data_IF_108576256843
#
_entry.id   IF_108576256843
#
_cell.length_a   1.000
_cell.length_b   1.000
_cell.length_c   1.000
_cell.angle_alpha   90.00
_cell.angle_beta   90.00
_cell.angle_gamma   90.00
#
_symmetry.space_group_name_H-M   'P 1'
#
loop_
_entity.id
_entity.type
_entity.pdbx_description
1 polymer ?
#
# COMPACT_ATOMS: atom_id res chain seq x y z
N UNK A 1 1.64 7.98 -4.59
CA UNK A 1 1.65 8.14 -6.06
C UNK A 1 0.09 8.89 -6.07
N UNK A 2 0.13 9.99 -7.03
CA UNK A 2 -1.40 10.19 -7.14
C UNK A 2 -2.26 9.72 -8.39
N UNK A 3 -3.86 9.72 -8.51
CA UNK A 3 -4.47 9.51 -9.90
C UNK A 3 -5.26 10.80 -9.87
N UNK A 4 -5.61 10.82 -10.86
CA UNK A 4 -6.73 12.02 -11.41
C UNK A 4 -8.27 10.80 -11.91
N UNK A 5 -9.29 11.21 -11.12
CA UNK A 5 -10.54 10.15 -11.54
C UNK A 5 -11.22 11.37 -11.84
N UNK A 6 -12.16 10.98 -13.02
CA UNK A 6 -13.18 11.88 -13.45
C UNK A 6 -14.49 11.45 -13.33
N UNK A 7 -15.62 11.89 -12.89
CA UNK A 7 -16.52 11.11 -12.32
C UNK A 7 -17.84 11.65 -12.98
N UNK A 8 -18.78 10.67 -13.32
CA UNK A 8 -20.08 11.01 -14.07
C UNK A 8 -21.84 10.55 -12.57
N UNK A 9 -21.94 11.21 -13.13
CA UNK A 9 -23.47 11.57 -11.64
C UNK A 9 -23.97 9.92 -12.07
N UNK A 10 -24.38 9.11 -11.39
CA UNK A 10 -25.04 7.87 -11.78
C UNK A 10 -26.81 7.96 -11.34
N UNK A 11 -27.70 7.34 -12.48
CA UNK A 11 -28.79 7.50 -12.78
C UNK A 11 -29.47 7.44 -11.18
N UNK A 12 -28.68 6.04 -10.41
CA UNK A 12 -29.68 5.49 -9.17
C UNK A 12 -29.32 6.66 -7.81
N UNK A 13 -27.75 7.80 -8.34
CA UNK A 13 -27.69 8.44 -7.54
C UNK A 13 -25.94 8.41 -7.03
N UNK A 14 -25.55 9.31 -6.57
CA UNK A 14 -24.07 9.51 -6.07
C UNK A 14 -23.36 9.59 -8.05
N UNK A 15 -22.10 9.19 -7.42
CA UNK A 15 -21.06 9.22 -8.76
C UNK A 15 -20.01 8.04 -9.16
N UNK A 16 -19.82 7.89 -10.30
CA UNK A 16 -19.20 6.82 -10.42
C UNK A 16 -18.30 7.41 -11.54
N UNK A 17 -16.81 6.41 -11.70
CA UNK A 17 -15.66 7.34 -11.92
C UNK A 17 -16.07 6.75 -13.77
N UNK A 18 -15.86 7.76 -14.93
CA UNK A 18 -15.74 7.29 -16.69
C UNK A 18 -14.01 7.19 -16.55
N UNK A 19 -13.06 7.93 -15.99
CA UNK A 19 -11.82 7.50 -16.14
C UNK A 19 -11.13 8.00 -15.24
N UNK A 20 -9.68 7.18 -14.74
CA UNK A 20 -9.05 7.30 -14.22
C UNK A 20 -7.37 6.92 -14.80
N UNK A 21 -6.24 8.39 -14.47
CA UNK A 21 -4.87 7.73 -14.55
C UNK A 21 -4.61 8.13 -13.77
N UNK A 22 -2.60 7.33 -14.11
CA UNK A 22 -1.55 7.75 -12.64
C UNK A 22 -1.53 9.04 -12.90
N UNK A 23 -1.25 10.52 -12.13
CA UNK A 23 -0.25 11.21 -12.61
C UNK A 23 0.21 11.85 -11.06
N UNK A 24 1.37 12.65 -11.99
CA UNK A 24 2.13 13.40 -10.54
C UNK A 24 1.49 14.60 -10.45
N UNK A 25 0.94 14.51 -8.91
CA UNK A 25 -0.09 15.79 -8.41
C UNK A 25 1.51 15.75 -7.23
N UNK A 26 1.70 17.53 -7.39
CA UNK A 26 2.04 18.69 -6.26
C UNK A 26 1.09 19.17 -5.73
N UNK A 27 0.82 18.81 -4.18
CA UNK A 27 -0.39 19.27 -3.36
C UNK A 27 0.30 20.46 -2.93
N UNK A 28 -0.60 21.60 -3.44
CA UNK A 28 -0.34 22.64 -3.26
C UNK A 28 -0.48 23.19 -1.31
N UNK A 29 0.57 23.74 -1.03
CA UNK A 29 1.25 24.13 0.07
C UNK A 29 0.42 25.41 0.87
N UNK A 30 -0.47 25.17 2.37
CA UNK A 30 -1.15 26.16 3.40
C UNK A 30 -2.70 25.89 2.94
N UNK A 31 -3.49 25.48 2.82
CA UNK A 31 -4.85 25.41 2.45
C UNK A 31 -5.75 24.17 2.91
N UNK A 32 -7.07 24.01 2.46
CA UNK A 32 -7.99 22.99 2.93
C UNK A 32 -7.54 21.88 2.73
N UNK A 33 -6.47 21.81 1.88
CA UNK A 33 -6.30 19.93 1.19
C UNK A 33 -5.00 20.37 1.77
N UNK A 34 -4.16 20.84 2.87
CA UNK A 34 -2.65 20.81 3.45
C UNK A 34 -2.92 19.31 4.04
N UNK A 35 -2.26 18.56 3.54
CA UNK A 35 -1.79 16.84 3.76
C UNK A 35 -0.03 16.90 4.64
N UNK A 36 -0.20 17.79 5.64
CA UNK A 36 1.09 17.48 6.68
C UNK A 36 1.32 16.40 6.81
N UNK A 37 2.11 15.51 5.43
CA UNK A 37 2.69 14.41 5.65
C UNK A 37 3.86 14.26 6.70
N UNK A 38 3.50 13.61 7.71
CA UNK A 38 4.36 13.67 8.73
C UNK A 38 5.03 12.03 8.35
N UNK A 39 6.36 11.92 9.17
CA UNK A 39 7.28 11.22 8.81
C UNK A 39 7.87 10.61 10.39
N UNK A 40 7.68 9.18 10.51
CA UNK A 40 8.01 8.64 11.80
C UNK A 40 9.40 7.88 11.19
N UNK A 41 10.60 8.19 12.41
CA UNK A 41 11.62 7.54 12.51
C UNK A 41 12.19 6.33 12.73
N UNK A 42 12.13 5.34 11.40
CA UNK A 42 12.17 3.72 11.97
C UNK A 42 13.71 3.67 12.96
N UNK A 43 14.77 3.90 12.07
CA UNK A 43 15.89 3.83 12.81
C UNK A 43 16.57 4.85 13.85
N UNK A 44 16.00 5.75 13.97
CA UNK A 44 16.39 6.88 15.33
C UNK A 44 17.51 7.88 14.64
N UNK A 45 18.02 7.69 13.09
CA UNK A 45 19.10 8.74 12.50
C UNK A 45 18.11 8.83 10.95
N UNK A 46 16.87 9.08 11.11
CA UNK A 46 16.13 9.20 9.91
C UNK A 46 16.63 8.38 8.37
N UNK A 47 17.46 7.57 8.42
CA UNK A 47 18.29 6.65 7.48
C UNK A 47 16.97 5.67 6.80
N UNK A 48 15.90 5.19 7.97
CA UNK A 48 14.48 4.89 7.36
C UNK A 48 13.14 5.35 8.14
N UNK A 49 12.86 5.89 6.96
CA UNK A 49 11.14 6.59 7.08
C UNK A 49 10.42 6.14 7.17
N UNK A 50 9.29 6.17 7.58
CA UNK A 50 7.82 5.74 7.08
C UNK A 50 6.74 6.94 7.12
N UNK A 51 5.85 7.11 5.94
CA UNK A 51 5.02 8.24 5.80
C UNK A 51 3.83 7.75 6.80
N UNK A 52 3.59 9.14 7.39
CA UNK A 52 2.19 9.03 8.40
C UNK A 52 1.06 10.19 7.77
N UNK A 53 -0.02 9.63 8.11
CA UNK A 53 -1.33 10.00 7.28
C UNK A 53 -1.78 10.83 9.20
N UNK A 54 -3.10 11.90 9.00
CA UNK A 54 -3.27 12.26 10.29
C UNK A 54 -3.92 11.45 11.26
N UNK A 55 -5.00 9.96 10.61
CA UNK A 55 -5.78 9.10 11.01
C UNK A 55 -4.60 7.87 11.18
N UNK A 56 -3.98 8.28 12.05
CA UNK A 56 -3.41 6.85 12.23
C UNK A 56 -3.59 6.15 13.56
N UNK A 57 -4.11 4.74 13.58
CA UNK A 57 -4.62 4.15 14.35
C UNK A 57 -3.05 3.05 15.70
N UNK A 58 -2.00 4.04 15.88
CA UNK A 58 -1.08 3.92 16.55
C UNK A 58 -0.14 4.63 17.13
N UNK A 59 0.68 4.30 17.65
CA UNK A 59 1.68 5.21 18.49
C UNK A 59 2.93 5.43 17.72
N UNK A 60 3.36 6.49 16.88
CA UNK A 60 4.28 6.74 16.08
C UNK A 60 5.79 5.69 17.06
N UNK A 61 6.12 6.26 18.36
CA UNK A 61 7.03 6.29 19.25
C UNK A 61 7.48 4.69 19.36
N UNK A 62 6.29 3.59 18.84
CA UNK A 62 6.66 2.20 18.93
C UNK A 62 7.38 1.63 17.78
N UNK A 63 7.47 2.84 17.00
CA UNK A 63 7.82 1.68 15.56
C UNK A 63 9.42 2.88 15.08
N UNK A 64 10.00 3.42 16.15
CA UNK A 64 11.81 3.43 16.32
C UNK A 64 12.10 2.21 16.78
N UNK A 65 13.17 1.95 16.22
CA UNK A 65 14.09 1.05 16.40
C UNK A 65 13.54 -0.38 16.15
N UNK A 66 12.19 -0.28 15.61
CA UNK A 66 11.91 -1.80 15.01
C UNK A 66 12.15 -2.47 14.22
N UNK A 67 13.09 -1.83 13.14
CA UNK A 67 14.00 -2.74 12.18
C UNK A 67 15.22 -3.76 12.98
N UNK A 68 15.22 -3.01 13.91
CA UNK A 68 16.76 -3.59 14.99
C UNK A 68 16.21 -5.45 15.11
N UNK A 69 14.46 -5.16 15.78
CA UNK A 69 14.38 -6.61 15.84
C UNK A 69 13.97 -7.64 14.94
N UNK A 70 13.86 -8.85 15.51
CA UNK A 70 14.01 -10.04 14.21
C UNK A 70 13.41 -10.08 13.43
N UNK A 71 13.85 -10.50 12.45
CA UNK A 71 13.30 -10.34 10.88
C UNK A 71 12.45 -11.75 10.48
N UNK A 72 11.22 -11.17 10.07
CA UNK A 72 10.85 -12.92 9.35
C UNK A 72 10.49 -12.38 7.77
N UNK A 73 11.00 -13.25 6.96
CA UNK A 73 10.86 -12.99 5.58
C UNK A 73 9.29 -14.27 5.08
N UNK A 74 8.16 -13.62 4.24
CA UNK A 74 7.57 -14.59 3.53
C UNK A 74 7.43 -14.29 2.14
N UNK A 75 7.60 -15.14 1.44
CA UNK A 75 7.58 -15.24 0.08
C UNK A 75 6.22 -15.68 -1.11
N UNK A 76 6.03 -14.84 -1.50
CA UNK A 76 3.98 -14.57 -1.89
C UNK A 76 4.15 -15.71 -3.68
N UNK A 77 5.48 -16.16 -3.91
CA UNK A 77 5.01 -16.73 -5.48
C UNK A 77 4.54 -16.13 -6.40
N UNK A 78 4.04 -14.72 -6.10
CA UNK A 78 3.48 -13.44 -6.64
C UNK A 78 4.82 -12.71 -7.87
N UNK A 79 4.90 -13.16 -8.51
CA UNK A 79 5.76 -12.36 -9.92
C UNK A 79 5.39 -11.49 -10.42
N UNK A 80 5.96 -10.31 -10.97
CA UNK A 80 5.10 -9.09 -12.06
C UNK A 80 6.53 -9.20 -13.32
N UNK A 81 6.23 -9.06 -14.41
CA UNK A 81 6.83 -8.69 -15.31
C UNK A 81 7.96 -7.33 -15.37
N UNK A 82 8.75 -6.98 -15.86
CA UNK A 82 9.92 -6.00 -15.58
C UNK A 82 9.00 -4.26 -15.34
N UNK A 83 8.23 -4.47 -16.54
CA UNK A 83 7.29 -3.05 -16.87
C UNK A 83 5.48 -3.64 -16.20
N UNK A 84 5.15 -4.47 -15.42
CA UNK A 84 4.19 -4.52 -15.16
C UNK A 84 3.80 -3.58 -13.80
N UNK A 85 2.66 -3.30 -13.82
CA UNK A 85 2.24 -1.94 -12.90
C UNK A 85 1.75 -2.33 -11.49
N UNK A 86 2.44 -2.32 -10.62
CA UNK A 86 2.19 -2.82 -8.82
C UNK A 86 1.06 -1.61 -8.73
N UNK A 87 0.72 -1.27 -8.82
CA UNK A 87 -0.24 -0.08 -8.61
C UNK A 87 -1.67 -0.33 -7.71
N UNK A 88 -2.58 -1.54 -8.18
CA UNK A 88 -3.49 -2.53 -8.19
C UNK A 88 -2.82 -2.95 -6.65
N UNK A 89 -1.72 -3.90 -6.99
CA UNK A 89 -1.29 -4.38 -5.36
C UNK A 89 -1.46 -3.69 -4.61
N UNK A 90 -1.18 -2.25 -4.69
CA UNK A 90 -0.64 -1.54 -4.21
C UNK A 90 -1.84 -0.76 -3.26
N UNK A 91 -2.77 -0.35 -3.89
CA UNK A 91 -3.99 -0.46 -3.76
C UNK A 91 -5.25 -1.03 -3.02
N UNK A 92 -5.06 -2.44 -3.30
CA UNK A 92 -5.47 -3.68 -2.20
C UNK A 92 -4.74 -3.50 -1.36
N UNK A 93 -3.89 -3.43 -0.85
CA UNK A 93 -3.00 -3.54 -0.19
C UNK A 93 -3.71 -2.62 0.89
N UNK A 94 -3.63 -1.13 0.61
CA UNK A 94 -4.06 0.06 1.18
C UNK A 94 -5.60 0.03 1.38
N UNK A 95 -6.27 -0.43 1.04
CA UNK A 95 -7.85 -0.41 0.92
C UNK A 95 -7.88 -1.87 2.04
N UNK A 96 -7.02 -3.37 2.19
CA UNK A 96 -7.69 -4.65 2.71
C UNK A 96 -6.61 -4.44 4.19
N UNK A 97 -5.87 -3.81 4.25
CA UNK A 97 -5.20 -3.62 5.46
C UNK A 97 -5.10 -2.69 6.55
N UNK A 98 -5.50 -3.25 7.77
CA UNK A 98 -6.06 -2.15 8.78
C UNK A 98 -4.98 -0.59 8.75
N UNK A 99 -3.76 -0.53 9.17
CA UNK A 99 -2.88 -0.24 8.58
C UNK A 99 -2.67 1.18 7.16
N UNK A 100 -3.09 0.46 6.08
CA UNK A 100 -2.54 0.79 4.98
C UNK A 100 -1.02 0.27 4.58
N UNK A 101 -0.99 0.41 3.04
CA UNK A 101 -0.12 0.21 2.95
C UNK A 101 0.45 1.81 2.52
N UNK A 102 2.38 2.09 2.90
CA UNK A 102 2.41 3.74 2.76
C UNK A 102 3.66 3.42 2.61
N UNK A 103 3.92 4.58 2.24
CA UNK A 103 5.54 5.10 1.76
C UNK A 103 6.99 4.83 3.09
N UNK A 104 7.42 4.13 2.54
CA UNK A 104 8.92 3.64 3.34
C UNK A 104 10.23 4.47 2.77
N UNK A 105 10.39 5.67 2.67
CA UNK A 105 11.63 5.97 2.18
C UNK A 105 12.92 5.61 2.63
N UNK A 106 14.01 4.76 1.81
CA UNK A 106 14.99 5.12 2.84
C UNK A 106 16.46 5.28 2.04
N UNK A 107 17.39 5.94 2.84
CA UNK A 107 18.51 6.28 2.27
C UNK A 107 19.11 5.23 1.52
N UNK A 108 20.23 5.48 0.83
CA UNK A 108 20.81 4.31 -0.13
C UNK A 108 21.71 3.26 1.16
N UNK A 109 22.15 4.47 2.05
CA UNK A 109 23.49 3.35 3.58
C UNK A 109 22.38 2.67 4.16
N UNK A 110 21.41 2.42 4.30
CA UNK A 110 20.54 1.69 4.72
C UNK A 110 20.03 0.49 3.98
N UNK A 111 20.24 0.48 2.72
CA UNK A 111 20.03 -0.66 1.80
C UNK A 111 21.25 -1.32 1.50
N UNK A 112 22.54 -0.46 1.27
CA UNK A 112 23.91 -0.96 1.06
C UNK A 112 24.48 -2.20 2.25
N UNK A 113 24.04 -1.34 3.79
CA UNK A 113 24.40 -1.96 4.67
C UNK A 113 23.69 -3.45 5.01
N UNK A 114 22.53 -3.64 4.56
CA UNK A 114 22.00 -4.98 4.39
C UNK A 114 20.41 -4.58 5.59
N UNK A 115 20.25 -3.45 6.45
CA UNK A 115 19.66 -3.36 7.39
C UNK A 115 18.20 -3.52 6.75
N UNK A 116 18.00 -3.12 5.66
CA UNK A 116 16.23 -3.25 4.81
C UNK A 116 16.63 -3.71 3.11
N UNK A 117 16.71 -4.63 3.40
CA UNK A 117 15.99 -5.13 1.45
C UNK A 117 14.85 -4.72 0.59
N UNK A 118 14.28 -3.37 0.69
CA UNK A 118 12.97 -2.91 -0.11
C UNK A 118 13.01 -3.23 -1.37
N UNK A 119 11.53 -3.44 -1.54
CA UNK A 119 11.70 -3.86 -3.11
C UNK A 119 12.37 -2.56 -4.16
N UNK A 120 12.04 -1.73 -3.81
CA UNK A 120 12.53 -0.14 -4.27
C UNK A 120 13.40 0.47 -3.22
N UNK A 121 13.96 1.44 -3.68
CA UNK A 121 14.32 3.08 -2.83
C UNK A 121 13.72 3.54 -1.91
N UNK A 122 12.49 3.92 -2.37
CA UNK A 122 11.25 4.22 -1.97
C UNK A 122 10.64 2.28 -2.11
N UNK A 123 10.39 2.04 -0.64
CA UNK A 123 9.94 1.29 -0.03
C UNK A 123 8.51 1.54 -0.01
N UNK A 124 7.69 0.30 0.40
CA UNK A 124 6.14 0.66 0.87
C UNK A 124 6.37 -0.70 2.03
N UNK A 125 5.30 -0.50 3.38
CA UNK A 125 4.96 -0.32 4.53
C UNK A 125 3.97 -0.77 4.41
N UNK A 126 3.26 -1.76 5.53
CA UNK A 126 2.36 -1.61 6.56
C UNK A 126 2.72 -1.95 8.10
N UNK A 127 2.69 -0.62 8.77
CA UNK A 127 2.76 -0.84 10.40
C UNK A 127 1.97 -1.29 10.73
N UNK A 128 2.32 -1.90 11.55
CA UNK A 128 0.98 -2.63 13.17
C UNK A 128 0.87 -1.82 14.24
N UNK A 129 1.06 -2.31 15.83
CA UNK A 129 1.19 -1.85 16.78
C UNK A 129 2.23 -1.76 17.40
N UNK A 130 3.69 -1.46 16.54
CA UNK A 130 4.83 -1.74 17.35
C UNK A 130 5.36 -2.68 16.21
N UNK A 131 4.84 -3.46 15.48
CA UNK A 131 5.28 -4.34 14.41
C UNK A 131 5.16 -3.54 12.81
N UNK A 132 6.68 -3.83 11.93
CA UNK A 132 6.34 -3.38 10.77
C UNK A 132 6.36 -4.18 9.73
N UNK A 133 5.59 -4.13 8.55
CA UNK A 133 6.02 -5.44 7.18
C UNK A 133 6.24 -4.30 6.05
N UNK A 134 7.39 -4.50 5.30
CA UNK A 134 7.54 -4.03 4.36
C UNK A 134 7.50 -5.06 2.93
N UNK A 135 7.09 -4.50 1.79
CA UNK A 135 7.58 -5.10 0.58
C UNK A 135 9.23 -5.34 0.11
N UNK A 136 9.31 -5.90 0.24
CA UNK A 136 10.54 -6.91 -0.91
C UNK A 136 10.53 -7.49 -2.12
N UNK A 137 11.91 -7.89 -2.90
CA UNK A 137 11.67 -8.20 -4.28
C UNK A 137 12.80 -9.52 -4.28
N UNK A 138 12.81 -10.48 -4.93
CA UNK A 138 13.99 -11.72 -5.50
C UNK A 138 13.82 -11.45 -6.66
N UNK A 139 14.37 -12.77 -7.26
CA UNK A 139 14.41 -12.86 -8.42
C UNK A 139 13.35 -14.03 -8.86
N UNK A 140 12.44 -14.05 -9.79
CA UNK A 140 11.11 -15.00 -9.99
C UNK A 140 11.02 -15.98 -11.21
N UNK A 141 12.47 -15.80 -11.65
CA UNK A 141 12.82 -16.84 -12.84
C UNK A 141 12.30 -16.21 -14.14
N UNK A 142 11.66 -16.68 -15.01
CA UNK A 142 11.54 -16.05 -16.55
C UNK A 142 9.75 -16.81 -16.76
N UNK A 143 9.57 -16.17 -17.41
CA UNK A 143 7.71 -16.50 -18.02
C UNK A 143 8.25 -17.17 -19.15
N UNK A 144 7.19 -17.69 -20.20
CA UNK A 144 7.40 -18.34 -21.29
C UNK A 144 7.90 -18.22 -22.32
N UNK A 145 8.10 -16.31 -22.80
CA UNK A 145 8.59 -15.74 -23.38
C UNK A 145 10.23 -15.59 -23.34
N UNK A 146 10.72 -16.15 -22.00
CA UNK A 146 11.82 -15.93 -21.20
C UNK A 146 12.46 -14.43 -21.00
N UNK A 147 11.21 -13.59 -20.37
CA UNK A 147 11.40 -12.72 -19.80
C UNK A 147 11.77 -12.67 -18.06
N UNK A 148 12.90 -11.60 -17.62
CA UNK A 148 12.65 -12.01 -16.45
C UNK A 148 11.55 -11.41 -15.95
N UNK A 149 11.27 -12.23 -14.82
CA UNK A 149 9.89 -12.06 -13.38
C UNK A 149 10.74 -11.90 -12.09
N UNK A 150 9.69 -10.81 -11.42
CA UNK A 150 10.48 -10.65 -9.71
C UNK A 150 9.60 -10.98 -9.23
N UNK A 151 9.96 -11.79 -8.36
CA UNK A 151 8.53 -12.47 -7.37
C UNK A 151 8.80 -11.21 -5.89
N UNK A 152 7.65 -11.02 -5.48
CA UNK A 152 7.08 -10.09 -4.39
C UNK A 152 6.99 -10.52 -3.27
N UNK A 153 8.12 -10.57 -2.27
CA UNK A 153 7.88 -10.83 -0.90
C UNK A 153 7.65 -10.03 0.03
N UNK A 154 6.97 -10.22 1.41
CA UNK A 154 7.12 -9.46 2.42
C UNK A 154 8.20 -9.40 3.66
N UNK A 155 8.94 -8.38 4.44
CA UNK A 155 9.60 -8.71 5.70
C UNK A 155 9.16 -8.26 6.56
N UNK A 156 8.89 -9.06 7.59
CA UNK A 156 8.50 -8.36 8.98
C UNK A 156 8.85 -7.96 9.92
N UNK A 157 9.10 -7.07 10.50
CA UNK A 157 9.85 -6.96 11.97
C UNK A 157 9.31 -6.42 13.39
N UNK A 158 10.09 -6.79 14.89
CA UNK A 158 8.87 -6.34 15.59
C UNK A 158 8.43 -7.75 16.62
N UNK A 159 7.55 -7.36 17.41
CA UNK A 159 7.00 -8.57 18.35
C UNK A 159 6.24 -9.20 17.85
N UNK A 160 5.50 -9.38 16.83
CA UNK A 160 4.14 -9.48 15.51
C UNK A 160 4.96 -9.61 14.15
N UNK A 161 5.97 -8.91 13.89
CA UNK A 161 6.28 -9.04 12.39
C UNK A 161 6.24 -10.16 11.33
N UNK A 162 5.91 -11.11 12.01
CA UNK A 162 5.54 -12.63 11.35
C UNK A 162 4.91 -12.56 10.74
N UNK A 163 3.82 -12.21 12.07
CA UNK A 163 2.20 -12.53 11.39
C UNK A 163 1.57 -11.63 10.71
N UNK A 164 2.25 -9.65 10.87
CA UNK A 164 1.70 -8.81 10.15
C UNK A 164 2.66 -9.43 8.53
N UNK A 165 3.65 -9.83 8.62
CA UNK A 165 3.90 -10.14 7.38
C UNK A 165 3.30 -11.24 6.83
N UNK A 166 2.96 -12.05 6.96
CA UNK A 166 2.17 -13.20 6.60
C UNK A 166 0.68 -12.89 6.28
N UNK A 167 -0.41 -12.43 7.27
CA UNK A 167 -0.87 -11.05 6.64
C UNK A 167 -1.26 -10.52 5.41
N UNK A 168 -0.28 -9.84 4.89
CA UNK A 168 0.11 -9.11 3.78
C UNK A 168 0.33 -9.60 2.58
N UNK A 169 1.47 -11.02 2.80
CA UNK A 169 1.55 -12.23 2.16
C UNK A 169 0.06 -12.58 1.57
N UNK A 170 -0.67 -12.64 2.23
CA UNK A 170 -2.29 -13.73 2.17
C UNK A 170 -2.83 -12.66 1.08
N UNK A 171 -2.91 -11.33 1.82
CA UNK A 171 -3.64 -10.09 0.59
C UNK A 171 -2.73 -10.08 -0.53
N UNK A 172 -1.23 -9.75 -0.88
CA UNK A 172 -1.06 -10.22 -1.94
C UNK A 172 -1.08 -11.59 -2.76
N UNK A 173 -1.63 -12.71 -2.49
CA UNK A 173 -1.98 -14.16 -2.86
C UNK A 173 -3.43 -13.54 -3.53
N UNK A 174 -4.54 -13.36 -1.99
CA UNK A 174 -5.64 -13.21 -2.72
C UNK A 174 -6.33 -12.21 -3.67
N UNK A 175 -5.54 -11.37 -3.67
CA UNK A 175 -5.18 -10.00 -5.02
C UNK A 175 -4.90 -10.99 -6.12
N UNK A 176 -3.62 -11.70 -6.34
CA UNK A 176 -2.89 -11.98 -7.52
C UNK A 176 -4.02 -13.02 -8.29
N UNK A 177 -5.19 -13.46 -7.36
CA UNK A 177 -6.09 -15.19 -7.30
C UNK A 177 -6.97 -14.46 -8.34
N UNK A 178 -7.38 -13.61 -7.52
CA UNK A 178 -9.34 -13.19 -7.30
C UNK A 178 -9.57 -11.99 -8.22
N UNK A 179 -8.56 -11.21 -8.09
CA UNK A 179 -8.66 -9.43 -8.47
C UNK A 179 -7.63 -8.56 -9.42
N UNK A 180 -6.36 -9.28 -9.46
CA UNK A 180 -5.40 -8.49 -10.29
C UNK A 180 -5.34 -8.43 -12.06
N UNK A 181 -6.29 -9.27 -12.64
CA UNK A 181 -7.39 -8.76 -13.78
C UNK A 181 -8.26 -8.06 -14.04
N UNK A 182 -9.19 -7.89 -12.80
CA UNK A 182 -10.18 -6.95 -12.58
C UNK A 182 -10.13 -5.73 -12.89
N UNK A 183 -10.92 -5.11 -13.67
CA UNK A 183 -10.92 -3.43 -13.40
C UNK A 183 -11.21 -2.90 -12.31
N UNK A 184 -11.01 -1.30 -12.00
CA UNK A 184 -11.26 -1.37 -10.86
C UNK A 184 -12.03 0.38 -11.06
N UNK A 185 -12.90 0.38 -10.43
CA UNK A 185 -14.04 1.69 -10.52
C UNK A 185 -14.08 2.47 -8.70
N UNK A 186 -13.81 3.95 -8.87
CA UNK A 186 -14.47 4.42 -7.68
C UNK A 186 -15.66 5.16 -7.91
N UNK A 187 -16.38 5.28 -6.66
CA UNK A 187 -17.70 5.73 -6.71
C UNK A 187 -17.57 6.75 -5.16
N UNK A 188 -18.70 7.70 -5.24
CA UNK A 188 -18.59 8.71 -4.61
C UNK A 188 -20.61 8.55 -4.07
N UNK A 189 -20.78 7.67 -2.77
CA UNK A 189 -21.99 6.99 -2.93
C UNK A 189 -22.91 8.22 -2.48
N UNK A 190 -24.60 8.17 -2.53
CA UNK A 190 -25.08 9.55 -2.44
C UNK A 190 -25.38 9.97 -0.81
N UNK A 191 -25.30 8.71 -0.36
CA UNK A 191 -26.51 8.98 1.16
C UNK A 191 -24.66 8.40 2.10
N UNK A 192 -23.34 8.06 1.83
CA UNK A 192 -22.27 7.95 2.69
C UNK A 192 -22.51 6.67 3.59
N UNK A 193 -23.26 5.97 2.88
CA UNK A 193 -23.68 4.48 3.55
C UNK A 193 -22.57 3.67 3.72
N UNK A 194 -21.61 2.51 4.85
CA UNK A 194 -20.66 2.07 4.28
C UNK A 194 -21.40 0.65 3.38
N UNK A 195 -20.81 0.31 2.40
CA UNK A 195 -20.93 -1.00 2.06
C UNK A 195 -19.81 -2.06 0.92
N UNK A 196 -19.11 -1.78 2.24
CA UNK A 196 -17.62 -2.53 2.38
C UNK A 196 -18.16 -3.78 2.08
N UNK A 197 -17.42 -4.77 1.52
CA UNK A 197 -17.27 -6.10 1.16
C UNK A 197 -16.22 -6.67 0.05
N UNK A 198 -15.26 -6.62 1.63
CA UNK A 198 -14.09 -7.05 0.80
C UNK A 198 -14.08 -8.14 0.23
N UNK A 199 -14.61 -9.13 0.27
CA UNK A 199 -14.39 -10.39 -0.01
C UNK A 199 -15.19 -10.52 -1.69
N UNK A 200 -15.24 -9.50 -2.56
CA UNK A 200 -15.91 -9.18 -3.37
C UNK A 200 -15.15 -7.75 -3.92
N UNK A 201 -14.17 -7.40 -3.68
CA UNK A 201 -13.38 -6.27 -4.01
C UNK A 201 -14.13 -5.29 -3.85
N UNK A 202 -15.24 -4.89 -2.31
CA UNK A 202 -15.28 -3.54 -2.64
C UNK A 202 -15.27 -3.08 -0.93
N UNK A 203 -14.21 -1.81 -1.06
CA UNK A 203 -13.96 -1.15 0.35
C UNK A 203 -14.54 -0.10 0.02
N UNK A 204 -15.00 0.92 0.98
CA UNK A 204 -14.99 1.85 1.68
C UNK A 204 -14.66 2.78 2.57
N UNK A 205 -14.00 3.69 2.10
CA UNK A 205 -13.01 4.90 2.50
C UNK A 205 -13.79 5.76 3.03
N UNK A 206 -14.02 6.00 4.30
CA UNK A 206 -14.72 7.07 5.26
C UNK A 206 -13.83 8.28 5.00
N UNK A 207 -14.27 9.65 4.52
CA UNK A 207 -13.41 10.61 4.69
C UNK A 207 -14.33 11.56 4.88
N UNK A 208 -13.98 13.12 5.57
CA UNK A 208 -14.53 14.04 5.97
C UNK A 208 -15.54 14.60 5.43
N UNK A 209 -15.61 14.73 4.34
CA UNK A 209 -16.35 15.92 3.17
C UNK A 209 -17.15 14.45 2.17
N UNK A 210 -16.65 13.43 1.28
CA UNK A 210 -16.75 12.58 0.54
C UNK A 210 -16.41 11.46 0.63
N UNK A 211 -17.22 9.83 1.13
CA UNK A 211 -16.53 8.97 1.41
C UNK A 211 -16.35 8.71 -0.35
N UNK A 212 -15.28 7.55 -0.36
CA UNK A 212 -14.81 7.04 -1.67
C UNK A 212 -15.21 5.35 -1.62
N UNK A 213 -15.14 4.93 -2.59
CA UNK A 213 -15.67 3.41 -2.63
C UNK A 213 -15.01 2.91 -3.73
N UNK A 214 -14.02 1.52 -3.60
CA UNK A 214 -13.09 1.38 -4.39
C UNK A 214 -13.43 0.22 -4.62
N UNK A 215 -13.88 -0.26 -6.03
CA UNK A 215 -14.46 -1.53 -6.31
C UNK A 215 -13.75 -2.26 -7.50
N UNK A 216 -13.59 -3.87 -6.93
CA UNK A 216 -12.62 -4.19 -7.91
C UNK A 216 -13.47 -5.61 -8.79
N UNK A 217 -14.05 -5.45 -10.45
CA UNK A 217 -14.86 -5.79 -10.96
C UNK A 217 -14.94 -6.37 -12.57
#
# INVERSE_FOLDING_TARGET
>A
MSRSIAFERDPDGGWRSAEHAMCGFVPLRGGIADDPRSRIDLTGDNTVTLQSHQDQPFAPERLTGVLDQPRSEMWTGVTFARMESLEWMYLWLTCALPGGLRSMPAEQTAIDSGRITPMFRTGMAVPGDGELAYLAKRPGGHDSDGHELTETGVIGHGPHGGELAARVADEIRTWHRDFRHRDVRFEIPADGTDTSDPTRGRFFLDRPHHPITVVWQ
#
